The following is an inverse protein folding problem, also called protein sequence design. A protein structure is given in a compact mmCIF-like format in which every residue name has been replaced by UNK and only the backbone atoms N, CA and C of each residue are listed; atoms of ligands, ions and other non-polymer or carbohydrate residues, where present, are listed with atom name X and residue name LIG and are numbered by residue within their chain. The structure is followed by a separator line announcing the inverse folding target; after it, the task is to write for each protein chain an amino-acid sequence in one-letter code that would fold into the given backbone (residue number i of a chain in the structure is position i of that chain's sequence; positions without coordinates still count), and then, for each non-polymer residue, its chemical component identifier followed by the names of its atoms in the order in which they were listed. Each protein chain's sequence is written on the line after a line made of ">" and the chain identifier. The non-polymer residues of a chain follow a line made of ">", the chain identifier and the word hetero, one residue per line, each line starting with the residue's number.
data_IF_884756874293
#
_entry.id   IF_884756874293
#
_cell.length_a   1.000
_cell.length_b   1.000
_cell.length_c   1.000
_cell.angle_alpha   90.00
_cell.angle_beta   90.00
_cell.angle_gamma   90.00
#
_symmetry.space_group_name_H-M   'P 1'
#
loop_
_entity.id
_entity.type
_entity.pdbx_description
1 polymer ?
#
# COMPACT_ATOMS: atom_id res chain seq x y z
N UNK A 1 8.60 13.77 76.39
CA UNK A 1 8.53 15.13 75.89
C UNK A 1 9.72 15.05 74.67
N UNK A 2 9.03 15.24 73.44
CA UNK A 2 8.19 15.84 72.13
C UNK A 2 8.15 15.20 70.98
N UNK A 3 6.95 14.98 70.83
CA UNK A 3 6.40 14.19 69.30
C UNK A 3 7.08 15.08 68.05
N UNK A 4 7.54 14.19 67.62
CA UNK A 4 8.19 14.78 65.73
C UNK A 4 7.96 13.62 64.24
N UNK A 5 6.60 13.43 64.24
CA UNK A 5 6.16 12.98 62.68
C UNK A 5 6.25 13.29 61.84
N UNK A 6 7.33 12.60 60.52
CA UNK A 6 7.28 13.37 59.70
C UNK A 6 6.42 12.34 58.30
N UNK A 7 5.21 12.12 58.28
CA UNK A 7 4.53 11.37 57.14
C UNK A 7 5.36 12.03 55.88
N UNK A 8 5.79 11.68 54.73
CA UNK A 8 6.61 12.03 53.51
C UNK A 8 5.61 11.06 52.71
N UNK A 9 4.32 11.65 51.74
CA UNK A 9 3.54 10.96 50.85
C UNK A 9 3.92 10.06 49.90
N UNK A 10 4.31 8.56 49.64
CA UNK A 10 4.19 8.44 48.32
C UNK A 10 3.56 8.66 47.29
N UNK A 11 3.63 8.95 46.34
CA UNK A 11 2.66 10.01 44.87
C UNK A 11 3.24 9.34 43.82
N UNK A 12 2.56 8.11 44.06
CA UNK A 12 1.97 7.42 42.76
C UNK A 12 1.93 8.46 41.39
N UNK A 13 2.67 8.36 40.84
CA UNK A 13 2.73 8.58 38.98
C UNK A 13 1.63 7.48 38.34
N UNK A 14 0.57 7.45 38.62
CA UNK A 14 -0.31 7.26 37.54
C UNK A 14 -0.17 8.16 36.40
N UNK A 15 0.59 7.37 35.81
CA UNK A 15 0.89 8.00 34.22
C UNK A 15 -0.80 8.10 33.59
N UNK A 16 -1.85 8.93 33.72
CA UNK A 16 -2.78 8.91 33.08
C UNK A 16 -2.77 8.67 31.32
N UNK A 17 -2.62 8.03 30.65
CA UNK A 17 -2.91 7.68 29.50
C UNK A 17 -4.11 8.50 28.97
N UNK A 18 -3.72 10.02 28.73
CA UNK A 18 -4.58 11.21 28.35
C UNK A 18 -4.86 10.57 26.89
N UNK A 19 -5.85 9.74 26.43
CA UNK A 19 -6.55 10.05 25.21
C UNK A 19 -6.47 11.19 25.18
N UNK A 20 -5.47 12.29 23.79
CA UNK A 20 -5.30 12.99 23.27
C UNK A 20 -6.56 12.90 22.84
N UNK A 21 -7.62 13.71 23.25
CA UNK A 21 -9.01 14.22 22.40
C UNK A 21 -7.95 15.21 21.77
N UNK A 22 -7.36 14.72 19.87
CA UNK A 22 -6.82 15.77 19.48
C UNK A 22 -7.77 17.02 18.62
N UNK A 23 -7.18 18.06 18.91
CA UNK A 23 -8.59 19.42 18.12
C UNK A 23 -8.35 18.95 17.22
N UNK A 24 -9.43 19.04 16.57
CA UNK A 24 -9.95 18.62 15.24
C UNK A 24 -8.98 20.27 14.39
N UNK A 25 -8.51 19.57 13.21
CA UNK A 25 -7.71 20.68 12.27
C UNK A 25 -9.42 22.20 11.94
N UNK A 26 -8.88 23.60 12.16
CA UNK A 26 -9.39 24.33 11.82
C UNK A 26 -9.76 24.02 10.25
N UNK A 27 -10.59 24.42 9.64
CA UNK A 27 -11.68 24.20 8.09
C UNK A 27 -10.37 24.67 7.38
N UNK A 28 -9.44 26.01 7.46
CA UNK A 28 -8.40 26.16 6.73
C UNK A 28 -6.75 25.69 7.06
N UNK A 29 -7.14 25.02 7.67
CA UNK A 29 -5.68 24.10 8.14
C UNK A 29 -4.94 23.54 6.81
N UNK A 30 -3.99 24.29 6.41
CA UNK A 30 -3.02 23.91 5.68
C UNK A 30 -1.41 23.26 5.86
N UNK A 31 -1.17 21.99 5.28
CA UNK A 31 0.00 21.52 5.59
C UNK A 31 1.52 22.43 5.19
N UNK A 32 2.47 22.47 6.47
CA UNK A 32 3.48 23.27 6.10
C UNK A 32 4.43 22.16 5.85
N UNK A 33 4.29 21.13 5.63
CA UNK A 33 5.04 19.75 5.22
C UNK A 33 4.99 19.06 3.63
N UNK A 34 5.89 18.09 3.23
CA UNK A 34 5.30 17.48 1.90
C UNK A 34 5.68 18.49 0.71
N UNK A 35 5.20 17.89 -0.27
CA UNK A 35 5.19 18.13 -1.43
C UNK A 35 3.77 19.39 -2.01
N UNK A 36 3.22 19.56 -0.72
CA UNK A 36 1.65 20.26 -0.66
C UNK A 36 1.87 21.29 -0.07
N UNK A 37 2.97 22.14 -0.04
CA UNK A 37 3.00 23.14 1.42
C UNK A 37 2.07 24.00 0.94
N UNK A 38 0.93 24.39 1.81
CA UNK A 38 0.16 25.61 1.51
C UNK A 38 -1.01 25.16 1.03
N UNK A 39 -1.33 24.15 0.35
CA UNK A 39 -2.24 23.15 0.40
C UNK A 39 -3.61 22.55 1.33
N UNK A 40 -4.67 22.71 1.62
CA UNK A 40 -5.43 22.69 2.67
C UNK A 40 -5.24 21.02 2.65
N UNK A 41 -4.88 20.28 4.26
CA UNK A 41 -5.25 19.52 4.43
C UNK A 41 -6.53 18.77 4.63
N UNK A 42 -7.47 19.43 4.72
CA UNK A 42 -8.85 18.69 5.06
C UNK A 42 -9.66 19.20 3.88
N UNK A 43 -9.03 19.26 2.97
CA UNK A 43 -9.84 19.62 1.48
C UNK A 43 -10.77 18.77 1.41
N UNK A 44 -11.85 18.71 0.20
CA UNK A 44 -12.98 17.85 -0.27
C UNK A 44 -11.98 16.55 -0.89
N UNK A 45 -12.27 15.46 -0.06
CA UNK A 45 -11.36 14.52 -1.23
C UNK A 45 -12.25 14.24 -2.23
N UNK A 46 -11.50 14.66 -3.29
CA UNK A 46 -11.56 14.38 -4.94
C UNK A 46 -10.64 12.81 -4.36
N UNK A 47 -11.17 11.69 -4.12
CA UNK A 47 -10.49 10.67 -4.37
C UNK A 47 -10.48 10.04 -5.36
N UNK A 48 -9.32 10.67 -6.10
CA UNK A 48 -8.30 10.38 -7.43
C UNK A 48 -7.13 9.61 -6.87
N UNK A 49 -6.61 8.74 -6.43
CA UNK A 49 -5.18 8.18 -6.84
C UNK A 49 -3.91 8.98 -6.25
N UNK A 50 -4.44 9.45 -5.19
CA UNK A 50 -2.71 10.25 -4.22
C UNK A 50 -2.21 8.55 -4.29
N UNK A 51 -0.94 8.54 -4.74
CA UNK A 51 0.06 7.56 -4.17
C UNK A 51 0.49 8.33 -2.50
N UNK A 52 1.32 7.31 -1.93
CA UNK A 52 1.34 7.27 -0.71
C UNK A 52 2.51 8.45 -0.67
N UNK A 53 1.89 9.62 -0.07
CA UNK A 53 3.04 10.98 0.25
C UNK A 53 3.79 10.53 1.27
N UNK A 54 5.46 10.66 1.22
CA UNK A 54 6.04 10.24 2.38
C UNK A 54 5.95 10.84 3.61
N UNK A 55 5.93 10.30 4.86
CA UNK A 55 4.98 10.62 6.49
C UNK A 55 5.91 11.64 6.39
N UNK A 56 5.79 12.61 6.96
CA UNK A 56 6.40 13.76 7.81
C UNK A 56 7.10 12.93 8.94
N UNK A 57 8.59 13.53 9.03
CA UNK A 57 8.99 12.89 9.85
C UNK A 57 8.91 13.84 11.47
N UNK A 58 8.91 12.85 12.56
CA UNK A 58 7.84 13.43 13.59
C UNK A 58 9.06 13.37 14.57
N UNK A 59 9.15 15.08 15.14
CA UNK A 59 10.02 15.06 16.70
C UNK A 59 9.98 14.20 17.35
N UNK A 60 10.97 13.89 17.94
CA UNK A 60 11.43 12.57 18.68
C UNK A 60 10.56 12.21 19.93
N UNK A 61 9.69 13.67 20.68
CA UNK A 61 9.35 14.03 21.60
C UNK A 61 7.91 13.26 21.77
N UNK A 62 7.17 13.01 20.97
CA UNK A 62 5.83 12.36 20.95
C UNK A 62 5.43 11.33 19.96
N UNK A 63 4.74 10.42 19.86
CA UNK A 63 4.36 9.99 18.89
C UNK A 63 2.79 10.77 18.26
N UNK A 64 3.18 10.38 17.30
CA UNK A 64 2.18 11.21 16.48
C UNK A 64 0.45 10.73 16.89
N UNK A 65 -0.49 12.06 17.03
CA UNK A 65 -1.70 11.69 17.93
C UNK A 65 -2.37 9.83 16.89
N UNK A 66 -3.24 8.91 17.46
CA UNK A 66 -3.64 8.22 16.86
C UNK A 66 -4.90 9.24 15.96
N UNK A 67 -5.03 9.06 14.87
CA UNK A 67 -5.88 9.87 14.25
C UNK A 67 -6.83 8.46 13.40
N UNK A 68 -8.03 8.19 14.11
CA UNK A 68 -9.15 7.17 13.49
C UNK A 68 -8.82 7.07 12.32
N UNK A 69 -8.15 5.42 11.97
CA UNK A 69 -7.85 4.98 10.90
C UNK A 69 -8.61 4.38 9.64
N UNK A 70 -10.23 4.71 10.59
CA UNK A 70 -11.20 4.46 9.41
C UNK A 70 -12.00 5.53 8.91
N UNK A 71 -11.56 6.47 8.96
CA UNK A 71 -12.50 7.66 8.95
C UNK A 71 -11.38 9.01 8.47
N UNK A 72 -10.24 9.51 8.34
CA UNK A 72 -9.33 10.24 8.44
C UNK A 72 -8.14 10.07 7.54
N UNK A 73 -7.84 10.84 6.79
CA UNK A 73 -6.31 11.21 6.19
C UNK A 73 -5.04 11.22 7.05
N UNK A 74 -3.74 10.98 6.59
CA UNK A 74 -2.64 11.24 7.50
C UNK A 74 -2.68 12.44 8.18
N UNK A 75 -2.36 12.67 9.78
CA UNK A 75 -2.34 13.84 10.39
C UNK A 75 -2.02 15.38 9.92
N UNK A 76 -2.63 16.38 9.70
CA UNK A 76 -2.00 17.22 9.52
C UNK A 76 -1.12 18.12 10.17
N UNK A 77 0.07 18.15 9.02
CA UNK A 77 1.12 19.30 10.04
C UNK A 77 0.87 20.73 10.26
N UNK A 78 0.65 21.55 10.88
CA UNK A 78 0.12 23.00 10.83
C UNK A 78 0.93 23.85 11.29
N UNK A 79 2.16 23.48 12.38
CA UNK A 79 3.37 24.37 12.37
C UNK A 79 4.54 23.11 12.19
N UNK A 80 5.47 23.59 11.76
CA UNK A 80 6.92 23.26 11.69
C UNK A 80 7.74 23.90 12.30
N UNK A 81 9.04 23.29 12.89
CA UNK A 81 10.31 23.53 13.44
C UNK A 81 11.30 23.71 12.96
N UNK A 82 12.91 23.97 12.79
CA UNK A 82 13.89 23.48 12.45
C UNK A 82 13.50 22.28 13.13
N UNK A 83 14.26 20.88 12.74
CA UNK A 83 14.50 19.63 13.61
C UNK A 83 15.97 19.87 14.18
N UNK A 84 16.14 18.25 14.70
CA UNK A 84 17.37 18.38 15.24
C UNK A 84 18.53 17.98 14.19
N UNK A 85 19.68 18.33 14.66
CA UNK A 85 20.78 18.35 13.45
C UNK A 85 20.75 16.97 12.89
N UNK A 86 21.27 16.38 11.57
CA UNK A 86 21.32 14.94 11.15
C UNK A 86 22.52 15.05 10.15
N UNK A 87 23.13 14.25 10.19
CA UNK A 87 24.50 14.07 9.23
C UNK A 87 23.86 13.90 7.39
N UNK A 88 23.80 14.67 6.84
CA UNK A 88 23.22 14.72 5.72
C UNK A 88 23.92 14.03 4.72
N UNK A 89 25.75 14.31 4.80
CA UNK A 89 26.19 13.43 4.00
C UNK A 89 27.64 13.53 4.40
N UNK A 90 28.53 12.17 4.07
CA UNK A 90 29.68 11.47 4.60
C UNK A 90 29.47 10.86 5.71
N UNK A 91 28.13 9.91 5.62
CA UNK A 91 28.07 9.67 7.22
C UNK A 91 28.56 8.18 6.82
N UNK A 92 29.52 7.45 6.00
CA UNK A 92 30.25 6.27 6.21
C UNK A 92 31.51 6.70 5.21
N UNK A 93 32.73 5.92 5.79
CA UNK A 93 33.87 5.92 4.75
C UNK A 93 34.71 4.92 5.21
N UNK A 94 35.28 3.71 4.26
CA UNK A 94 36.11 3.07 4.39
C UNK A 94 36.90 3.24 5.67
N UNK A 95 37.24 2.31 6.05
CA UNK A 95 39.13 1.86 6.92
C UNK A 95 40.31 1.70 6.22
N UNK A 96 41.13 2.39 5.59
CA UNK A 96 42.35 2.03 5.20
C UNK A 96 43.34 2.27 6.36
N UNK A 97 44.43 0.68 6.17
CA UNK A 97 45.35 0.44 6.88
C UNK A 97 46.51 0.42 6.12
N UNK A 98 47.67 1.10 7.29
CA UNK A 98 49.10 1.63 6.39
C UNK A 98 49.42 2.13 5.72
N UNK A 99 50.51 2.06 4.88
CA UNK A 99 51.17 3.44 4.66
C UNK A 99 50.58 3.95 2.89
N UNK A 100 50.75 5.34 2.63
CA UNK A 100 50.32 6.07 1.60
C UNK A 100 49.28 6.36 0.53
N UNK A 101 48.27 6.42 1.62
CA UNK A 101 46.78 6.55 1.21
C UNK A 101 46.48 6.16 -0.14
N UNK A 102 47.40 4.70 -0.65
CA UNK A 102 46.91 4.01 -1.52
C UNK A 102 45.61 3.11 -1.22
N UNK A 103 44.00 3.50 -2.24
CA UNK A 103 42.82 2.94 -1.57
C UNK A 103 43.22 1.41 -1.87
N UNK A 104 42.41 0.41 -0.66
CA UNK A 104 42.38 -1.03 -1.42
C UNK A 104 43.57 -1.53 -1.61
N UNK A 105 44.79 -1.37 -0.87
CA UNK A 105 45.98 -1.94 -0.98
C UNK A 105 46.33 -2.61 -0.25
N UNK A 106 45.85 -2.60 1.16
CA UNK A 106 46.08 -3.32 2.01
C UNK A 106 44.84 -4.67 2.25
N UNK A 107 45.49 -5.87 2.54
CA UNK A 107 44.77 -6.91 2.80
C UNK A 107 43.66 -6.58 4.24
N UNK A 108 43.67 -5.37 5.09
CA UNK A 108 43.12 -5.05 6.04
C UNK A 108 42.19 -3.60 6.16
N UNK A 109 42.06 -3.55 5.09
CA UNK A 109 41.14 -2.22 4.27
C UNK A 109 39.88 -2.65 4.55
N UNK A 110 38.79 -2.34 5.46
CA UNK A 110 37.49 -2.51 5.63
C UNK A 110 36.61 -1.28 5.00
N UNK A 111 35.81 -1.79 4.37
CA UNK A 111 34.40 -1.19 3.35
C UNK A 111 33.56 -0.38 4.60
N UNK A 112 32.90 0.87 4.37
CA UNK A 112 32.32 1.18 5.30
C UNK A 112 32.78 0.91 6.67
N UNK A 113 33.84 0.61 7.53
CA UNK A 113 33.91 0.32 8.57
C UNK A 113 34.13 1.63 9.49
N UNK A 114 34.12 2.61 9.11
CA UNK A 114 34.03 4.07 10.15
C UNK A 114 32.34 4.77 9.17
N UNK A 115 31.77 4.85 10.33
CA UNK A 115 30.22 5.58 10.32
C UNK A 115 30.32 7.00 11.27
N UNK A 116 29.48 7.71 10.89
CA UNK A 116 29.09 9.38 11.51
C UNK A 116 27.21 9.38 11.67
N UNK A 117 26.69 9.26 13.10
CA UNK A 117 25.63 9.46 12.99
C UNK A 117 25.31 10.42 14.19
N UNK A 118 24.15 11.49 13.98
CA UNK A 118 23.19 11.77 15.42
C UNK A 118 23.03 11.16 16.36
N UNK A 119 23.11 10.97 17.67
CA UNK A 119 22.48 10.18 18.83
C UNK A 119 22.66 10.51 19.85
N UNK A 120 21.85 10.04 20.69
CA UNK A 120 22.00 10.39 22.24
C UNK A 120 23.07 9.87 22.80
N UNK A 121 23.74 10.66 23.24
CA UNK A 121 25.14 10.41 23.94
C UNK A 121 25.27 9.40 24.86
N UNK A 122 26.15 8.41 24.91
CA UNK A 122 26.12 7.30 25.59
C UNK A 122 26.32 7.76 27.22
N UNK A 123 26.84 8.39 27.96
CA UNK A 123 26.61 8.84 28.95
C UNK A 123 25.60 10.06 29.42
N UNK A 124 24.78 10.77 28.87
CA UNK A 124 24.17 11.54 28.75
C UNK A 124 23.00 11.63 27.74
N UNK A 125 21.97 10.70 27.92
CA UNK A 125 21.15 10.22 26.97
C UNK A 125 20.12 11.64 26.43
N UNK A 126 20.29 13.05 27.73
CA UNK A 126 19.25 14.29 27.43
C UNK A 126 20.14 14.83 26.03
N UNK A 127 21.30 14.85 26.00
CA UNK A 127 22.39 15.66 25.09
C UNK A 127 22.51 14.59 23.86
N UNK A 128 22.72 15.35 22.70
CA UNK A 128 23.24 14.41 21.59
C UNK A 128 24.55 14.58 21.29
N UNK A 129 25.02 13.43 20.15
CA UNK A 129 26.52 13.58 20.18
C UNK A 129 26.51 13.28 18.58
N UNK A 130 27.64 13.59 17.79
CA UNK A 130 28.04 12.78 16.87
C UNK A 130 28.37 11.91 17.37
N UNK A 131 28.25 10.32 17.30
CA UNK A 131 28.99 9.62 17.03
C UNK A 131 29.62 8.72 16.44
N UNK A 132 30.85 8.58 16.02
CA UNK A 132 31.28 8.21 15.39
C UNK A 132 32.55 6.88 15.79
N UNK A 133 32.30 5.67 14.89
CA UNK A 133 32.18 4.59 15.40
C UNK A 133 33.22 4.37 14.12
N UNK A 134 34.28 2.88 14.45
CA UNK A 134 35.14 2.20 13.94
C UNK A 134 34.87 0.66 13.61
N UNK A 135 35.13 -0.11 13.11
CA UNK A 135 35.11 -1.50 13.33
C UNK A 135 36.51 -1.91 12.03
N UNK A 136 37.50 -2.44 12.91
CA UNK A 136 38.82 -2.97 12.23
C UNK A 136 38.56 -4.51 11.62
N UNK A 137 39.54 -4.93 11.11
CA UNK A 137 39.85 -6.08 10.40
C UNK A 137 39.17 -7.33 11.40
N UNK A 138 38.69 -8.62 11.28
CA UNK A 138 38.39 -9.21 12.03
C UNK A 138 39.51 -10.48 12.87
N UNK A 139 41.01 -9.85 12.09
CA UNK A 139 42.46 -10.56 12.31
C UNK A 139 42.99 -9.25 13.02
N UNK A 140 42.80 -8.05 13.92
CA UNK A 140 43.10 -6.91 14.18
C UNK A 140 42.53 -6.86 15.35
N UNK A 141 43.11 -5.99 16.48
CA UNK A 141 42.71 -5.70 17.87
C UNK A 141 43.18 -4.24 18.23
N UNK A 142 42.40 -3.09 17.89
CA UNK A 142 42.59 -1.53 18.37
C UNK A 142 43.11 -1.75 19.50
N UNK A 143 44.79 -0.44 19.63
CA UNK A 143 45.22 -0.56 20.30
C UNK A 143 45.54 0.59 20.97
N UNK A 144 45.04 1.63 19.80
CA UNK A 144 44.83 3.07 19.89
C UNK A 144 43.64 3.90 19.67
N UNK A 145 43.19 5.01 19.78
CA UNK A 145 41.80 5.55 18.93
C UNK A 145 42.28 7.07 19.07
N UNK A 146 42.16 7.91 17.93
CA UNK A 146 42.15 9.38 18.07
C UNK A 146 41.03 9.80 16.96
N UNK A 147 40.41 11.01 17.16
CA UNK A 147 39.72 12.06 16.85
C UNK A 147 40.01 13.82 16.39
N UNK A 148 40.00 14.02 15.50
CA UNK A 148 39.81 15.18 15.59
C UNK A 148 38.61 16.02 14.21
N UNK A 149 37.96 16.84 14.94
CA UNK A 149 37.02 17.68 14.21
C UNK A 149 37.22 19.50 14.35
N UNK A 150 37.00 19.54 12.81
CA UNK A 150 36.75 21.24 12.53
C UNK A 150 36.89 21.55 11.49
N UNK A 151 36.51 23.01 11.21
CA UNK A 151 36.12 24.22 9.76
C UNK A 151 37.11 24.22 8.67
N UNK A 152 38.34 24.69 9.43
CA UNK A 152 39.63 24.68 8.71
C UNK A 152 40.58 24.03 8.27
N UNK A 153 42.23 24.26 8.38
CA UNK A 153 42.84 23.63 8.57
C UNK A 153 42.89 22.52 9.47
N UNK A 154 42.91 21.14 9.95
CA UNK A 154 43.29 20.17 10.97
C UNK A 154 44.61 20.17 11.22
N UNK A 155 45.25 20.35 12.85
CA UNK A 155 46.77 20.60 12.83
C UNK A 155 46.90 18.89 12.61
N UNK A 156 47.98 19.10 12.16
CA UNK A 156 49.34 18.02 11.58
C UNK A 156 49.93 17.51 12.84
N UNK A 157 49.77 17.90 14.05
CA UNK A 157 50.28 17.70 15.58
C UNK A 157 50.07 16.34 15.56
N UNK A 158 50.90 15.58 16.21
CA UNK A 158 50.74 13.95 16.93
C UNK A 158 49.56 13.65 17.71
N UNK A 159 49.39 12.57 16.98
CA UNK A 159 48.04 12.28 16.80
C UNK A 159 47.16 11.58 18.61
N UNK A 160 47.98 11.44 19.10
CA UNK A 160 48.08 11.64 20.65
C UNK A 160 47.44 13.20 21.45
N UNK A 161 47.70 14.32 20.83
CA UNK A 161 47.28 15.44 21.21
C UNK A 161 45.86 16.04 20.34
N UNK A 162 45.27 15.39 19.61
CA UNK A 162 44.10 15.66 19.42
C UNK A 162 42.81 15.89 20.19
N UNK A 163 42.43 16.91 20.11
CA UNK A 163 41.27 17.70 21.17
C UNK A 163 40.62 16.63 21.44
N UNK A 164 39.70 15.60 20.63
CA UNK A 164 38.46 15.52 20.93
C UNK A 164 39.30 13.40 21.16
N UNK A 165 40.15 13.18 21.45
CA UNK A 165 40.44 11.60 21.94
C UNK A 165 39.68 11.67 22.98
N UNK A 166 39.53 12.35 24.02
CA UNK A 166 39.32 12.50 25.39
C UNK A 166 37.55 11.62 25.75
N UNK A 167 36.98 11.64 24.34
CA UNK A 167 35.90 11.44 23.48
C UNK A 167 35.45 9.69 23.62
N UNK A 168 36.70 8.83 22.93
CA UNK A 168 36.80 8.15 22.49
C UNK A 168 37.09 6.98 23.58
N UNK A 169 36.83 5.73 23.21
CA UNK A 169 36.97 4.60 23.81
C UNK A 169 37.08 3.25 22.75
N UNK A 170 37.68 2.27 22.83
CA UNK A 170 37.73 1.34 22.25
C UNK A 170 38.16 -0.44 22.88
N UNK A 171 37.23 -1.15 21.99
CA UNK A 171 37.40 -2.78 22.94
C UNK A 171 37.33 -3.30 21.67
N UNK A 172 38.66 -4.65 21.49
CA UNK A 172 38.80 -5.81 20.53
C UNK A 172 38.98 -4.68 19.12
N UNK A 173 37.81 -4.76 18.41
CA UNK A 173 38.05 -4.67 16.65
C UNK A 173 36.93 -3.31 17.01
N UNK A 174 36.42 -2.65 17.79
CA UNK A 174 35.21 -1.48 17.60
C UNK A 174 36.15 -0.61 18.45
N UNK A 175 35.87 1.00 17.77
CA UNK A 175 36.21 1.77 18.59
C UNK A 175 35.17 3.17 18.65
N UNK A 176 34.58 3.45 20.02
CA UNK A 176 33.84 4.23 20.00
C UNK A 176 34.16 6.04 20.29
N UNK A 177 33.95 6.88 19.75
CA UNK A 177 33.64 8.43 19.98
C UNK A 177 32.39 9.12 20.06
N UNK A 178 32.10 9.32 21.45
CA UNK A 178 30.63 10.17 21.57
C UNK A 178 31.08 11.93 21.76
N UNK A 179 30.91 12.81 20.78
CA UNK A 179 31.32 13.46 20.77
C UNK A 179 29.87 14.65 21.00
N UNK A 180 29.73 15.16 22.03
CA UNK A 180 28.74 16.23 22.52
C UNK A 180 28.96 17.57 21.25
N UNK A 181 27.10 17.71 20.86
CA UNK A 181 27.04 18.69 19.37
C UNK A 181 28.06 20.01 19.92
N UNK A 182 27.30 20.03 20.93
CA UNK A 182 28.15 21.53 21.68
C UNK A 182 29.41 21.81 21.72
N UNK A 183 30.18 20.58 22.06
CA UNK A 183 31.80 20.49 21.84
C UNK A 183 31.95 21.23 20.17
N UNK A 184 31.30 20.60 19.17
CA UNK A 184 31.52 21.24 17.48
C UNK A 184 31.25 22.18 17.50
N UNK A 185 29.72 22.63 17.78
CA UNK A 185 29.05 23.67 17.82
C UNK A 185 30.08 24.97 18.22
N UNK A 186 30.85 25.02 19.27
CA UNK A 186 32.00 25.86 19.82
C UNK A 186 33.51 26.07 18.70
N UNK A 187 33.31 25.46 17.76
CA UNK A 187 34.31 25.02 16.42
C UNK A 187 33.74 25.94 15.35
N UNK A 188 32.71 26.68 14.84
CA UNK A 188 31.54 26.89 14.07
C UNK A 188 30.93 28.56 14.40
N UNK A 189 31.04 29.06 13.15
CA UNK A 189 30.63 30.68 13.37
C UNK A 189 29.89 31.07 12.63
N UNK A 190 28.66 31.12 12.84
CA UNK A 190 27.59 30.98 13.89
C UNK A 190 28.12 29.18 14.38
N UNK A 191 27.42 29.30 15.96
CA UNK A 191 27.53 28.56 16.56
C UNK A 191 26.36 27.05 15.94
N UNK A 192 26.29 26.78 15.05
CA UNK A 192 25.11 25.94 14.54
C UNK A 192 25.46 25.16 13.48
N UNK A 193 25.44 23.79 13.63
CA UNK A 193 25.55 22.50 12.73
C UNK A 193 24.33 22.32 11.24
N UNK A 194 23.46 23.40 11.52
CA UNK A 194 22.58 23.65 10.91
C UNK A 194 23.26 24.15 9.34
N UNK A 195 23.45 22.82 8.19
CA UNK A 195 23.89 23.66 7.11
C UNK A 195 25.41 23.67 7.25
N UNK A 196 25.98 23.43 8.46
CA UNK A 196 27.57 22.85 8.30
C UNK A 196 28.23 22.33 7.70
N UNK A 197 29.35 22.18 7.19
CA UNK A 197 30.31 20.78 7.01
C UNK A 197 31.46 21.18 7.82
N UNK A 198 31.92 19.60 8.18
CA UNK A 198 32.58 19.88 9.09
C UNK A 198 33.44 19.41 8.25
N UNK A 199 35.14 19.36 8.47
CA UNK A 199 36.36 17.85 8.82
C UNK A 199 36.61 17.08 9.89
N UNK A 200 36.45 15.90 9.63
CA UNK A 200 36.73 14.55 10.71
C UNK A 200 37.68 13.82 10.23
N UNK A 201 38.58 13.40 11.35
CA UNK A 201 39.67 12.91 11.24
C UNK A 201 39.57 12.08 12.22
N UNK A 202 39.61 10.64 11.70
CA UNK A 202 39.45 9.88 12.46
C UNK A 202 40.36 8.28 12.46
N UNK A 203 41.31 7.77 13.72
CA UNK A 203 42.32 7.33 13.28
C UNK A 203 42.54 6.20 14.19
N UNK A 204 43.21 4.97 14.05
CA UNK A 204 43.25 3.75 15.38
C UNK A 204 44.37 3.25 14.95
N UNK A 205 44.72 3.05 15.57
CA UNK A 205 46.12 2.06 15.49
C UNK A 205 46.11 1.19 16.44
N UNK A 206 46.62 -0.75 15.53
CA UNK A 206 46.07 -1.61 15.28
C UNK A 206 46.93 -2.57 15.41
N UNK A 207 46.76 -4.26 16.25
CA UNK A 207 47.30 -5.10 16.30
C UNK A 207 47.34 -5.94 15.67
N UNK A 208 47.81 -6.87 15.24
CA UNK A 208 47.31 -8.12 14.00
C UNK A 208 47.89 -9.74 14.59
N UNK A 209 46.70 -10.48 15.00
CA UNK A 209 47.11 -11.56 15.45
C UNK A 209 48.30 -12.61 14.87
N UNK A 210 48.19 -12.15 13.89
CA UNK A 210 49.71 -13.10 12.83
C UNK A 210 50.91 -12.05 13.42
N UNK A 211 51.20 -11.11 13.93
CA UNK A 211 52.14 -10.20 14.50
C UNK A 211 52.06 -9.22 13.57
N UNK A 212 52.53 -7.42 13.75
CA UNK A 212 52.74 -6.75 13.08
C UNK A 212 51.58 -5.64 13.81
N UNK A 213 51.64 -4.48 13.09
CA UNK A 213 50.83 -3.22 13.36
C UNK A 213 50.67 -2.21 12.87
N UNK A 214 49.55 -1.81 12.30
CA UNK A 214 48.96 -0.57 11.30
C UNK A 214 48.61 0.37 11.95
N UNK A 215 48.88 1.68 11.19
CA UNK A 215 47.92 2.58 11.38
C UNK A 215 46.77 3.40 10.13
N UNK A 216 45.48 3.17 10.59
CA UNK A 216 44.08 3.11 9.74
C UNK A 216 43.37 4.44 10.11
N UNK A 217 42.99 5.03 8.80
CA UNK A 217 42.30 5.68 8.79
C UNK A 217 40.90 5.61 8.49
N UNK A 218 39.78 6.78 9.00
CA UNK A 218 38.54 6.72 7.61
C UNK A 218 38.90 7.53 6.23
N UNK A 219 38.70 6.37 4.86
CA UNK A 219 39.43 7.55 3.56
C UNK A 219 38.18 8.51 3.36
N UNK A 220 39.27 9.29 3.15
CA UNK A 220 38.76 11.40 2.72
C UNK A 220 40.15 11.60 2.38
N UNK A 221 39.91 12.86 2.27
CA UNK A 221 41.37 13.90 1.33
C UNK A 221 42.05 13.79 2.63
N UNK A 222 43.60 14.15 2.24
CA UNK A 222 44.85 14.08 3.16
C UNK A 222 45.09 15.51 3.90
N UNK A 223 45.38 15.15 5.21
CA UNK A 223 45.64 16.55 5.73
C UNK A 223 46.81 17.02 5.34
N UNK A 224 47.01 18.89 5.25
CA UNK A 224 47.73 19.71 5.20
C UNK A 224 49.14 18.88 5.62
N UNK A 225 50.13 18.60 4.85
CA UNK A 225 51.89 18.52 5.18
C UNK A 225 52.05 17.38 4.65
N UNK A 226 53.29 16.92 5.57
CA UNK A 226 53.74 15.57 5.20
C UNK A 226 52.97 14.44 5.58
N UNK A 227 52.33 14.46 6.44
CA UNK A 227 51.86 13.53 7.35
C UNK A 227 50.76 12.45 6.67
N UNK A 228 50.82 11.48 6.77
CA UNK A 228 49.79 10.35 5.89
C UNK A 228 48.23 10.30 6.23
N UNK A 229 47.22 11.64 6.79
CA UNK A 229 46.33 11.04 7.91
C UNK A 229 45.36 11.83 6.73
N UNK A 230 44.47 10.92 6.84
CA UNK A 230 43.24 11.58 6.02
C UNK A 230 41.81 12.36 7.00
N UNK A 231 41.31 12.93 6.49
CA UNK A 231 39.82 13.54 6.85
C UNK A 231 38.59 13.10 5.94
N UNK A 232 37.36 12.82 6.49
CA UNK A 232 36.56 13.03 5.79
C UNK A 232 35.56 14.30 5.94
N UNK A 233 34.90 14.99 5.00
CA UNK A 233 33.66 15.81 5.17
C UNK A 233 32.46 15.48 5.45
N UNK A 234 32.09 15.85 6.73
CA UNK A 234 30.48 15.61 7.12
C UNK A 234 29.93 16.69 7.14
N UNK A 235 28.93 16.92 6.20
CA UNK A 235 27.70 17.92 6.01
C UNK A 235 26.14 17.26 6.75
N UNK A 236 26.02 18.64 7.23
CA UNK A 236 24.79 18.64 8.53
C UNK A 236 23.40 19.10 7.81
N UNK A 237 22.36 18.79 7.83
CA UNK A 237 21.05 19.38 7.65
C UNK A 237 20.13 18.92 8.77
N UNK A 238 19.69 20.12 9.29
CA UNK A 238 18.97 19.92 10.27
C UNK A 238 17.02 20.21 9.52
N UNK A 239 16.32 18.76 8.90
CA UNK A 239 15.17 18.83 8.34
C UNK A 239 14.36 19.70 9.03
N UNK A 240 13.06 19.85 8.97
CA UNK A 240 12.07 20.44 9.19
C UNK A 240 11.29 19.28 10.20
N UNK A 241 11.13 19.56 11.33
CA UNK A 241 10.01 18.27 12.03
C UNK A 241 8.46 19.39 11.86
N UNK A 242 7.50 18.17 12.34
CA UNK A 242 6.27 18.71 12.72
C UNK A 242 6.12 19.16 14.32
N UNK A 243 5.73 19.82 14.23
CA UNK A 243 5.64 20.39 16.16
C UNK A 243 4.13 20.75 16.40
N UNK A 244 3.16 20.67 16.04
CA UNK A 244 1.71 21.03 15.63
C UNK A 244 1.07 20.25 14.33
N UNK A 245 -0.21 19.31 15.35
CA UNK A 245 -0.60 18.69 14.31
C UNK A 245 -2.15 18.80 14.97
N UNK A 246 -3.03 18.35 13.88
CA UNK A 246 -4.61 18.27 13.94
C UNK A 246 -5.28 17.03 13.32
N UNK A 247 -6.04 16.56 13.59
CA UNK A 247 -6.94 15.91 12.48
C UNK A 247 -7.89 16.36 11.98
N UNK A 248 -8.21 15.66 10.53
CA UNK A 248 -9.12 16.36 9.75
C UNK A 248 -10.39 15.57 10.26
N UNK A 249 -11.64 16.63 10.24
CA UNK A 249 -13.27 16.29 10.82
C UNK A 249 -13.26 15.11 9.65
N UNK A 250 -14.39 13.67 10.02
CA UNK A 250 -14.53 13.04 9.25
C UNK A 250 -15.59 13.45 8.41
N UNK A 251 -15.93 13.20 7.23
CA UNK A 251 -16.76 13.96 6.78
C UNK A 251 -18.10 13.35 6.89
N UNK A 252 -19.19 13.89 6.95
CA UNK A 252 -20.42 13.54 7.37
C UNK A 252 -20.76 11.79 6.39
N UNK A 253 -21.10 11.20 7.57
CA UNK A 253 -21.91 9.53 7.02
C UNK A 253 -23.25 9.94 6.09
N UNK A 254 -22.89 9.82 5.05
CA UNK A 254 -23.88 10.05 4.05
C UNK A 254 -24.59 8.37 4.29
N UNK A 255 -26.02 8.14 4.56
CA UNK A 255 -26.39 7.07 4.95
C UNK A 255 -26.70 6.62 3.47
N UNK A 256 -25.93 5.41 2.94
CA UNK A 256 -26.42 4.44 1.88
C UNK A 256 -27.67 4.49 1.31
N UNK A 257 -28.00 4.70 -0.13
CA UNK A 257 -29.23 4.63 -0.57
C UNK A 257 -30.00 3.57 -0.42
N UNK A 258 -31.56 3.28 0.51
CA UNK A 258 -31.85 2.54 0.62
C UNK A 258 -32.24 0.93 -0.72
N UNK A 259 -31.77 -0.37 -0.57
CA UNK A 259 -31.35 -0.82 -1.59
C UNK A 259 -33.43 -0.96 -2.39
N UNK A 260 -33.13 -1.29 -3.58
CA UNK A 260 -34.69 -1.47 -4.28
C UNK A 260 -35.44 -2.44 -3.91
N UNK A 261 -36.36 -2.82 -3.83
CA UNK A 261 -36.99 -4.68 -4.04
C UNK A 261 -37.45 -5.09 -5.04
N UNK A 262 -36.77 -6.49 -5.23
CA UNK A 262 -36.81 -7.26 -6.01
C UNK A 262 -37.68 -7.78 -5.80
N UNK A 263 -38.76 -7.96 -6.84
CA UNK A 263 -39.68 -8.74 -6.93
C UNK A 263 -39.76 -9.84 -8.12
N UNK A 264 -40.37 -11.22 -8.40
CA UNK A 264 -40.51 -12.18 -9.11
C UNK A 264 -40.99 -12.08 -10.20
N UNK A 265 -40.61 -11.77 -11.77
CA UNK A 265 -41.23 -11.03 -12.76
C UNK A 265 -41.40 -12.22 -13.73
N UNK A 266 -40.60 -13.12 -13.66
CA UNK A 266 -41.00 -14.56 -14.31
C UNK A 266 -39.76 -14.66 -15.43
N UNK A 267 -39.99 -15.89 -16.15
CA UNK A 267 -39.20 -16.88 -16.67
C UNK A 267 -39.15 -16.64 -18.19
N UNK A 268 -38.14 -15.81 -18.70
CA UNK A 268 -37.35 -15.58 -19.86
C UNK A 268 -36.75 -16.30 -20.66
N UNK A 269 -37.36 -16.29 -22.01
CA UNK A 269 -36.40 -17.30 -23.12
C UNK A 269 -35.87 -16.40 -24.10
N UNK A 270 -34.89 -16.36 -24.49
CA UNK A 270 -34.13 -16.02 -25.56
C UNK A 270 -34.45 -16.14 -27.04
N UNK A 271 -35.19 -15.12 -28.14
CA UNK A 271 -36.13 -15.58 -28.80
C UNK A 271 -35.40 -14.50 -30.00
N UNK A 272 -35.61 -15.25 -31.46
CA UNK A 272 -34.52 -14.53 -32.47
C UNK A 272 -35.69 -14.57 -33.54
N UNK A 273 -36.27 -13.74 -34.33
CA UNK A 273 -37.17 -13.68 -35.71
C UNK A 273 -36.65 -14.70 -36.61
N UNK A 274 -37.87 -15.49 -37.27
CA UNK A 274 -37.29 -17.08 -37.69
C UNK A 274 -36.47 -18.57 -37.20
N UNK A 275 -36.71 -18.24 -35.63
CA UNK A 275 -36.44 -19.15 -34.60
C UNK A 275 -37.28 -20.15 -34.55
N UNK A 276 -37.26 -21.57 -34.42
CA UNK A 276 -38.23 -22.01 -33.91
C UNK A 276 -39.14 -21.85 -32.42
N UNK A 277 -39.76 -22.17 -32.38
CA UNK A 277 -40.35 -22.42 -30.45
C UNK A 277 -40.34 -23.99 -30.63
N UNK A 278 -40.66 -24.64 -28.99
CA UNK A 278 -40.40 -25.71 -28.75
C UNK A 278 -41.40 -26.91 -29.70
N UNK A 279 -42.67 -25.89 -30.20
CA UNK A 279 -43.77 -26.74 -30.75
C UNK A 279 -43.06 -26.76 -32.51
N UNK A 280 -42.25 -25.93 -32.70
CA UNK A 280 -41.38 -26.34 -34.34
C UNK A 280 -42.48 -24.67 -35.24
N UNK A 281 -42.70 -23.64 -34.56
CA UNK A 281 -43.41 -22.73 -35.23
C UNK A 281 -41.90 -21.43 -34.91
N UNK A 282 -42.26 -20.85 -36.17
CA UNK A 282 -42.44 -21.19 -37.59
C UNK A 282 -42.05 -21.64 -38.31
N UNK A 283 -40.38 -22.68 -37.96
CA UNK A 283 -40.23 -23.31 -38.61
C UNK A 283 -40.06 -24.80 -38.07
N UNK A 284 -40.25 -25.80 -38.36
CA UNK A 284 -40.29 -27.27 -38.09
C UNK A 284 -38.84 -27.92 -38.23
N UNK A 285 -38.65 -28.68 -37.46
CA UNK A 285 -39.68 -29.41 -36.70
C UNK A 285 -39.64 -29.33 -35.02
N UNK A 286 -40.78 -29.79 -34.56
CA UNK A 286 -41.02 -29.33 -33.43
C UNK A 286 -39.59 -30.31 -32.09
N UNK A 287 -39.68 -30.16 -31.41
CA UNK A 287 -38.77 -30.80 -30.33
C UNK A 287 -39.78 -32.10 -29.78
N UNK A 288 -39.07 -33.42 -30.12
CA UNK A 288 -40.52 -34.74 -29.91
C UNK A 288 -40.90 -34.73 -29.07
N UNK A 289 -42.15 -35.49 -28.74
CA UNK A 289 -42.85 -35.90 -28.17
C UNK A 289 -43.14 -35.10 -26.39
N UNK A 290 -44.67 -34.68 -26.17
CA UNK A 290 -45.17 -34.28 -24.77
C UNK A 290 -44.79 -33.90 -23.83
N UNK A 291 -43.22 -33.88 -23.67
CA UNK A 291 -42.68 -33.26 -22.33
C UNK A 291 -41.81 -31.77 -22.65
N UNK A 292 -41.86 -31.80 -24.00
CA UNK A 292 -41.84 -30.34 -24.56
C UNK A 292 -43.04 -29.02 -25.36
N UNK A 293 -43.98 -29.90 -24.85
CA UNK A 293 -45.51 -28.89 -24.72
C UNK A 293 -45.30 -27.60 -23.96
N UNK A 294 -44.27 -27.15 -24.00
CA UNK A 294 -44.01 -25.71 -22.91
C UNK A 294 -44.10 -24.13 -23.71
N UNK A 295 -44.15 -23.54 -23.16
CA UNK A 295 -43.43 -22.16 -24.21
C UNK A 295 -41.88 -22.02 -23.83
N UNK A 296 -41.38 -21.73 -24.67
CA UNK A 296 -39.72 -21.59 -24.98
C UNK A 296 -39.62 -21.73 -26.39
N UNK A 297 -38.12 -21.11 -26.73
CA UNK A 297 -37.50 -21.01 -27.88
C UNK A 297 -36.26 -21.72 -27.96
N UNK A 298 -35.87 -22.03 -29.37
CA UNK A 298 -34.65 -23.22 -29.21
C UNK A 298 -34.16 -22.40 -30.54
N UNK A 299 -32.88 -23.05 -31.22
CA UNK A 299 -31.78 -22.25 -31.57
C UNK A 299 -31.38 -23.61 -32.50
N UNK A 300 -31.31 -24.22 -33.82
CA UNK A 300 -30.68 -25.18 -34.51
C UNK A 300 -29.98 -24.74 -35.70
N UNK A 301 -28.83 -24.40 -35.12
CA UNK A 301 -27.74 -23.50 -36.02
C UNK A 301 -26.31 -24.06 -36.25
N UNK A 302 -25.93 -24.46 -37.49
CA UNK A 302 -24.80 -24.92 -38.14
C UNK A 302 -23.39 -24.02 -37.82
N UNK A 303 -23.25 -22.62 -37.27
CA UNK A 303 -22.54 -21.53 -36.63
C UNK A 303 -23.39 -20.53 -35.57
N UNK A 304 -22.58 -21.00 -34.25
CA UNK A 304 -23.65 -20.64 -32.57
C UNK A 304 -23.40 -19.12 -32.44
N UNK A 305 -23.28 -18.12 -33.64
CA UNK A 305 -22.65 -16.87 -33.40
C UNK A 305 -23.84 -16.02 -33.57
N UNK A 306 -25.22 -15.97 -32.51
CA UNK A 306 -26.04 -15.32 -32.87
C UNK A 306 -26.49 -14.30 -31.11
N UNK A 307 -27.43 -13.73 -32.03
CA UNK A 307 -27.94 -12.82 -31.00
C UNK A 307 -29.66 -12.47 -30.74
N UNK A 308 -30.14 -12.02 -29.59
CA UNK A 308 -31.94 -11.87 -29.81
C UNK A 308 -32.51 -10.81 -28.36
N UNK A 309 -33.77 -11.03 -28.06
CA UNK A 309 -34.34 -10.41 -27.35
C UNK A 309 -35.04 -11.56 -26.14
N UNK A 310 -34.88 -11.20 -24.87
CA UNK A 310 -34.92 -11.97 -23.83
C UNK A 310 -36.66 -11.67 -24.05
N UNK A 311 -37.62 -12.48 -23.60
CA UNK A 311 -38.89 -12.01 -23.66
C UNK A 311 -39.20 -12.85 -22.30
N UNK A 312 -39.53 -12.50 -21.23
CA UNK A 312 -40.23 -12.56 -20.10
C UNK A 312 -42.03 -12.49 -20.13
N UNK A 313 -42.94 -13.76 -19.43
CA UNK A 313 -43.95 -13.93 -19.43
C UNK A 313 -44.63 -14.36 -21.11
N UNK A 314 -43.73 -14.59 -22.29
CA UNK A 314 -44.33 -15.21 -23.55
C UNK A 314 -45.50 -16.37 -23.20
N UNK A 315 -46.05 -16.55 -22.64
CA UNK A 315 -46.93 -18.22 -22.60
C UNK A 315 -47.50 -18.07 -23.12
N UNK A 316 -47.56 -19.70 -23.69
CA UNK A 316 -47.94 -20.19 -25.19
C UNK A 316 -47.22 -19.35 -26.55
N UNK A 317 -45.76 -19.35 -25.78
CA UNK A 317 -45.31 -18.34 -27.07
C UNK A 317 -45.73 -17.35 -28.12
N UNK A 318 -46.29 -16.59 -27.21
CA UNK A 318 -47.48 -15.07 -28.15
C UNK A 318 -46.34 -14.02 -27.21
N UNK A 319 -45.11 -14.01 -28.28
CA UNK A 319 -44.64 -12.33 -27.65
C UNK A 319 -45.58 -11.16 -27.62
N UNK A 320 -46.87 -11.26 -27.95
CA UNK A 320 -48.01 -9.90 -27.48
C UNK A 320 -47.81 -10.02 -26.27
N UNK A 321 -47.85 -11.48 -25.75
CA UNK A 321 -48.01 -11.31 -24.09
C UNK A 321 -46.97 -11.19 -23.26
N UNK A 322 -45.94 -11.17 -23.68
CA UNK A 322 -44.81 -10.92 -23.24
C UNK A 322 -43.80 -10.11 -23.04
N UNK A 323 -43.12 -9.45 -22.28
CA UNK A 323 -42.60 -8.34 -21.83
C UNK A 323 -40.51 -8.69 -22.37
N UNK A 324 -40.13 -7.39 -23.47
CA UNK A 324 -39.30 -7.66 -23.66
C UNK A 324 -38.19 -7.14 -22.55
N UNK A 325 -37.25 -7.75 -21.86
CA UNK A 325 -36.70 -7.75 -20.76
C UNK A 325 -34.96 -7.94 -20.68
N UNK A 326 -34.77 -7.53 -22.11
CA UNK A 326 -33.63 -7.37 -22.48
C UNK A 326 -33.00 -8.13 -23.99
N UNK A 327 -31.39 -8.04 -23.90
CA UNK A 327 -30.95 -9.05 -25.22
C UNK A 327 -30.08 -10.47 -24.08
N UNK A 328 -29.40 -11.11 -25.37
CA UNK A 328 -28.55 -12.23 -24.91
C UNK A 328 -28.09 -12.15 -26.43
N UNK A 329 -26.94 -13.14 -26.50
CA UNK A 329 -25.83 -12.90 -27.72
C UNK A 329 -24.68 -14.50 -27.27
N UNK A 330 -24.46 -14.88 -28.41
CA UNK A 330 -24.12 -16.30 -27.90
C UNK A 330 -22.76 -15.99 -29.21
N UNK A 331 -21.79 -16.66 -28.91
CA UNK A 331 -20.68 -16.62 -30.04
C UNK A 331 -19.69 -18.07 -29.69
N UNK A 332 -19.06 -18.60 -30.78
CA UNK A 332 -18.06 -19.71 -30.38
C UNK A 332 -17.01 -19.72 -30.55
N UNK A 333 -15.52 -19.77 -29.01
CA UNK A 333 -14.68 -19.35 -29.06
C UNK A 333 -14.15 -20.66 -28.81
N UNK A 334 -13.06 -21.53 -30.04
CA UNK A 334 -12.87 -22.63 -29.98
C UNK A 334 -13.68 -23.47 -29.68
N UNK A 335 -14.28 -24.68 -28.73
CA UNK A 335 -14.89 -25.38 -28.47
C UNK A 335 -15.89 -25.11 -27.36
N UNK A 336 -15.61 -24.09 -27.00
CA UNK A 336 -17.11 -23.26 -25.88
C UNK A 336 -17.47 -22.38 -26.79
N UNK A 337 -19.08 -22.42 -25.84
CA UNK A 337 -19.64 -21.24 -26.35
C UNK A 337 -19.75 -19.90 -25.06
N UNK A 338 -19.09 -18.89 -25.81
CA UNK A 338 -19.20 -17.55 -24.45
C UNK A 338 -20.69 -16.83 -25.14
N UNK A 339 -21.67 -16.82 -23.90
CA UNK A 339 -22.75 -16.70 -24.01
C UNK A 339 -23.06 -15.37 -23.02
N UNK A 340 -23.87 -14.18 -23.19
CA UNK A 340 -23.98 -13.01 -22.47
C UNK A 340 -25.46 -12.68 -22.30
N UNK A 341 -26.03 -11.96 -21.44
CA UNK A 341 -26.87 -11.46 -20.91
C UNK A 341 -27.14 -9.84 -20.81
N UNK A 342 -27.80 -9.54 -21.16
CA UNK A 342 -28.01 -7.89 -20.46
C UNK A 342 -29.29 -7.45 -20.52
N UNK A 343 -30.04 -7.03 -19.28
CA UNK A 343 -31.55 -6.91 -18.97
C UNK A 343 -31.60 -5.49 -19.12
N UNK A 344 -32.81 -4.93 -19.07
CA UNK A 344 -32.91 -3.53 -19.40
C UNK A 344 -33.02 -2.49 -17.95
N UNK A 345 -33.35 -1.79 -17.76
CA UNK A 345 -33.01 -0.86 -16.54
C UNK A 345 -34.79 -1.26 -15.66
N UNK A 346 -34.40 -1.43 -14.64
CA UNK A 346 -35.82 -1.85 -13.87
C UNK A 346 -35.76 -3.12 -13.81
N UNK A 347 -34.91 -4.22 -14.12
CA UNK A 347 -34.57 -5.82 -13.72
C UNK A 347 -33.44 -5.99 -13.60
N UNK A 348 -33.37 -7.82 -13.17
CA UNK A 348 -32.92 -8.15 -12.32
C UNK A 348 -32.58 -9.79 -12.60
N UNK A 349 -31.23 -10.03 -13.09
CA UNK A 349 -31.25 -11.61 -12.96
C UNK A 349 -31.36 -12.81 -11.79
N UNK A 350 -32.59 -13.60 -11.56
CA UNK A 350 -32.49 -14.47 -10.61
C UNK A 350 -31.95 -15.69 -10.80
N UNK A 351 -31.79 -16.26 -12.28
CA UNK A 351 -31.01 -17.50 -12.35
C UNK A 351 -30.98 -17.85 -13.92
N UNK A 352 -30.06 -17.97 -14.55
CA UNK A 352 -29.66 -18.45 -16.09
C UNK A 352 -29.47 -19.83 -16.12
N UNK A 353 -30.54 -20.27 -17.25
CA UNK A 353 -30.32 -21.75 -17.71
C UNK A 353 -29.94 -21.55 -19.25
N UNK A 354 -28.91 -22.78 -19.50
CA UNK A 354 -28.69 -22.28 -21.22
C UNK A 354 -28.62 -23.98 -21.66
N UNK A 355 -29.13 -24.44 -22.33
CA UNK A 355 -28.66 -25.38 -23.49
C UNK A 355 -27.70 -25.19 -24.25
N UNK A 356 -26.93 -26.10 -24.55
CA UNK A 356 -25.95 -25.81 -25.51
C UNK A 356 -25.27 -27.38 -25.97
N UNK A 357 -25.56 -27.80 -26.84
CA UNK A 357 -25.29 -29.25 -27.11
C UNK A 357 -25.35 -29.45 -28.74
N UNK A 358 -24.55 -30.82 -29.26
CA UNK A 358 -24.65 -31.09 -30.45
C UNK A 358 -26.42 -32.22 -30.88
N UNK A 359 -26.36 -32.39 -29.99
CA UNK A 359 -27.70 -33.59 -30.09
C UNK A 359 -29.30 -32.83 -29.83
N UNK A 360 -30.49 -32.91 -29.78
CA UNK A 360 -31.79 -32.52 -30.28
C UNK A 360 -32.19 -32.30 -28.57
N UNK A 361 -32.69 -31.36 -27.97
CA UNK A 361 -32.66 -31.43 -26.30
C UNK A 361 -33.80 -32.39 -26.16
N UNK A 362 -33.91 -33.56 -25.45
CA UNK A 362 -35.02 -34.32 -24.99
C UNK A 362 -35.56 -33.78 -23.80
N UNK A 363 -35.55 -32.93 -22.99
CA UNK A 363 -36.19 -31.68 -22.32
C UNK A 363 -36.42 -30.68 -22.15
N UNK A 364 -37.54 -30.00 -21.83
CA UNK A 364 -37.66 -28.49 -22.19
C UNK A 364 -37.69 -27.57 -20.88
N UNK A 365 -36.98 -28.18 -19.96
CA UNK A 365 -37.24 -27.81 -18.22
C UNK A 365 -36.04 -27.30 -18.31
N UNK A 366 -36.17 -25.73 -17.78
CA UNK A 366 -34.66 -24.89 -17.61
C UNK A 366 -33.77 -25.93 -16.83
N UNK A 367 -34.24 -25.98 -15.85
CA UNK A 367 -33.26 -26.77 -14.43
C UNK A 367 -32.79 -28.07 -14.93
N UNK A 368 -33.13 -28.82 -16.26
CA UNK A 368 -32.10 -29.62 -16.94
C UNK A 368 -31.63 -29.29 -17.93
N UNK A 369 -31.33 -27.99 -18.51
CA UNK A 369 -30.02 -27.71 -19.34
C UNK A 369 -28.83 -27.97 -18.86
N UNK A 370 -27.74 -27.80 -19.89
CA UNK A 370 -26.05 -27.88 -20.07
C UNK A 370 -25.62 -27.30 -18.89
N UNK A 371 -25.88 -25.84 -19.10
CA UNK A 371 -25.62 -25.57 -17.81
C UNK A 371 -26.47 -24.57 -17.08
N UNK A 372 -26.14 -24.98 -15.85
CA UNK A 372 -27.22 -24.26 -14.99
C UNK A 372 -26.69 -23.38 -13.97
N UNK A 373 -26.82 -22.59 -13.94
CA UNK A 373 -25.96 -21.34 -13.44
C UNK A 373 -26.44 -21.25 -11.51
N UNK A 374 -26.01 -22.55 -10.81
CA UNK A 374 -26.06 -22.71 -9.62
C UNK A 374 -24.45 -22.15 -9.33
N UNK A 375 -24.85 -21.35 -8.99
CA UNK A 375 -23.49 -20.95 -8.71
C UNK A 375 -22.68 -19.33 -8.82
N UNK A 376 -23.73 -18.59 -9.52
CA UNK A 376 -23.37 -17.15 -9.68
C UNK A 376 -24.06 -17.18 -8.57
N UNK A 377 -23.20 -15.66 -7.84
CA UNK A 377 -23.78 -15.04 -7.01
C UNK A 377 -25.01 -13.73 -7.95
N UNK A 378 -25.87 -14.09 -7.78
CA UNK A 378 -26.88 -13.26 -8.65
C UNK A 378 -27.98 -12.87 -7.04
N UNK A 379 -27.78 -12.85 -6.15
CA UNK A 379 -28.23 -12.04 -4.50
C UNK A 379 -28.05 -10.50 -4.70
N UNK A 380 -27.45 -10.11 -5.67
CA UNK A 380 -27.66 -8.85 -5.65
C UNK A 380 -28.70 -7.97 -6.01
N UNK A 381 -28.87 -6.73 -5.94
CA UNK A 381 -30.20 -5.41 -6.55
C UNK A 381 -29.97 -5.79 -7.85
N UNK A 382 -29.17 -5.81 -8.50
CA UNK A 382 -28.48 -5.46 -9.61
C UNK A 382 -27.61 -5.90 -10.55
N UNK A 383 -28.03 -7.37 -10.78
CA UNK A 383 -27.19 -7.92 -11.29
C UNK A 383 -28.04 -7.98 -13.03
N UNK A 384 -28.23 -7.14 -13.82
CA UNK A 384 -28.52 -6.64 -15.16
C UNK A 384 -27.93 -7.45 -16.20
N UNK A 385 -26.74 -8.19 -15.73
CA UNK A 385 -25.46 -8.77 -17.01
C UNK A 385 -25.02 -9.81 -16.42
N UNK A 386 -24.83 -10.85 -17.47
CA UNK A 386 -24.37 -12.22 -17.01
C UNK A 386 -23.42 -12.67 -18.52
N UNK A 387 -22.24 -13.13 -17.97
CA UNK A 387 -21.53 -13.34 -19.07
C UNK A 387 -20.68 -14.85 -18.88
N UNK A 388 -20.51 -15.26 -19.98
CA UNK A 388 -20.04 -17.04 -19.41
C UNK A 388 -19.73 -18.14 -20.63
N UNK A 389 -18.65 -18.29 -20.52
CA UNK A 389 -17.55 -19.28 -21.59
C UNK A 389 -18.50 -20.82 -21.03
N UNK A 390 -19.04 -21.45 -21.46
CA UNK A 390 -20.32 -22.79 -21.67
C UNK A 390 -19.24 -23.96 -22.10
N UNK A 391 -19.38 -25.17 -22.06
CA UNK A 391 -18.79 -26.31 -22.38
C UNK A 391 -19.92 -26.40 -23.65
N UNK A 392 -20.04 -26.98 -24.77
CA UNK A 392 -20.65 -27.72 -25.63
C UNK A 392 -20.74 -28.95 -25.32
N UNK A 393 -22.15 -29.61 -25.32
CA UNK A 393 -22.11 -31.33 -25.17
C UNK A 393 -22.09 -31.76 -26.43
N UNK A 394 -21.46 -33.07 -26.31
CA UNK A 394 -20.97 -34.11 -27.27
C UNK A 394 -19.86 -33.64 -27.68
N UNK A 395 -19.55 -33.66 -29.52
CA UNK A 395 -17.91 -33.74 -29.63
C UNK A 395 -18.25 -32.68 -30.77
N UNK A 396 -17.66 -31.48 -30.10
CA UNK A 396 -17.45 -30.09 -31.24
C UNK A 396 -16.34 -30.03 -32.03
N UNK A 397 -16.20 -29.85 -33.56
CA UNK A 397 -17.91 -28.87 -33.78
C UNK A 397 -18.72 -30.43 -34.68
N UNK A 398 -19.84 -29.38 -33.81
CA UNK A 398 -21.16 -30.22 -34.49
C UNK A 398 -21.35 -29.70 -35.88
N UNK A 399 -22.59 -30.67 -37.08
CA UNK A 399 -22.94 -30.27 -37.47
C UNK A 399 -24.27 -29.50 -37.54
N UNK A 400 -24.55 -29.72 -36.46
CA UNK A 400 -26.11 -28.66 -36.23
C UNK A 400 -25.70 -28.26 -34.52
N UNK A 401 -25.69 -27.31 -33.80
CA UNK A 401 -25.33 -26.66 -32.11
C UNK A 401 -27.26 -26.84 -32.00
N UNK A 402 -27.61 -27.00 -31.54
CA UNK A 402 -28.67 -27.01 -30.40
C UNK A 402 -28.70 -26.09 -29.22
N UNK A 403 -29.33 -24.83 -28.98
CA UNK A 403 -29.29 -23.75 -28.27
C UNK A 403 -30.73 -23.35 -27.72
N UNK A 404 -30.41 -23.09 -26.41
CA UNK A 404 -31.51 -23.09 -25.41
C UNK A 404 -31.26 -21.54 -24.43
N UNK A 405 -31.81 -20.30 -24.48
CA UNK A 405 -31.33 -19.61 -23.06
C UNK A 405 -32.67 -19.14 -22.58
N UNK A 406 -32.51 -19.77 -21.39
CA UNK A 406 -33.74 -19.08 -20.36
C UNK A 406 -32.62 -18.51 -19.42
N UNK A 407 -33.96 -17.62 -18.34
CA UNK A 407 -33.24 -16.91 -17.34
C UNK A 407 -34.51 -16.86 -16.69
N UNK A 408 -34.87 -16.52 -15.38
CA UNK A 408 -35.70 -15.95 -14.00
C UNK A 408 -35.18 -14.54 -14.10
N UNK A 409 -36.30 -13.89 -14.26
CA UNK A 409 -36.06 -12.37 -14.05
C UNK A 409 -37.03 -11.58 -12.78
N UNK A 410 -36.08 -10.70 -12.06
CA UNK A 410 -37.18 -9.90 -11.15
C UNK A 410 -36.97 -8.51 -11.66
N UNK A 411 -38.52 -7.76 -11.50
CA UNK A 411 -38.31 -6.46 -11.89
C UNK A 411 -38.37 -5.58 -10.60
N UNK A 412 -37.47 -4.64 -10.69
CA UNK A 412 -37.01 -3.67 -9.34
C UNK A 412 -38.14 -2.60 -9.13
N UNK A 413 -38.11 -1.93 -7.83
CA UNK A 413 -39.52 -1.34 -7.58
C UNK A 413 -38.62 -0.57 -6.23
N UNK A 414 -39.06 0.93 -6.26
CA UNK A 414 -38.85 1.40 -5.04
C UNK A 414 -38.85 1.06 -3.45
N UNK A 415 -37.65 1.35 -2.54
CA UNK A 415 -37.54 1.27 -1.79
C UNK A 415 -39.32 1.01 -0.67
N UNK A 416 -39.63 0.21 -0.18
CA UNK A 416 -40.67 0.75 0.95
C UNK A 416 -42.38 -0.44 -0.52
N UNK A 417 -41.83 -0.86 -1.47
CA UNK A 417 -42.93 -0.73 -2.16
C UNK A 417 -43.47 -2.66 -2.15
N UNK A 418 -44.49 -2.71 -1.79
CA UNK A 418 -44.69 -4.70 -2.14
C UNK A 418 -45.26 -5.16 -3.46
N UNK A 419 -44.78 -6.58 -3.17
CA UNK A 419 -44.75 -6.82 -4.56
C UNK A 419 -45.95 -7.06 -5.12
N UNK A 420 -46.19 -6.57 -6.53
CA UNK A 420 -47.66 -7.19 -7.23
C UNK A 420 -48.04 -8.81 -6.70
N UNK A 421 -49.10 -9.15 -7.10
CA UNK A 421 -49.25 -10.60 -7.14
C UNK A 421 -48.55 -11.26 -8.49
N UNK A 422 -47.84 -12.25 -8.60
CA UNK A 422 -47.30 -12.76 -9.71
C UNK A 422 -48.50 -13.10 -10.85
N UNK A 423 -48.72 -13.33 -11.97
CA UNK A 423 -49.82 -13.21 -13.14
C UNK A 423 -48.91 -14.67 -14.11
N UNK A 424 -48.83 -15.22 -13.19
CA UNK A 424 -47.99 -16.52 -13.58
C UNK A 424 -49.12 -17.39 -14.14
#
# INVERSE_FOLDING_TARGET
>A
MRFGRSLGLAGCLLAGHGLATGDYCPNDAVSVFGSNVGASCCGSVVIRGLRRSLLPRWADEAPPPTCDPRTTQPPCCTTKEQGPPEVSSGGSTNLQCGKKYEPDTSSHDVPSAVTYAIADCQEDPTQKCLHAQVSASADATITDIHLNIGTGSLPSTALGRWPFNKYCTFSGQVGDCWVPISAIEALLTPPSLCGATVKVAFGISVSYSGGGSDTCFGQGSPLDGKNWFMYSLLSFACPDVCTGWCCCKPPPVVEPPKPPVACEFGSAYGYGPNYSNFNGNPNPPALADNTCKKWGFYFAVSDPTLSGILHAGAGQNDLSKGAAVGAFSAMLVGTNLVVSYSLDAGYDLSEVHVYASCTVPRSCSPGSYTYTGNGLDLSGTEDRTFSKSIAIAGSPPCSTYYLIFHAKVNKLYPYGTTCPASND
#
